data_IF_344422039612
#
_entry.id   IF_344422039612
#
_cell.length_a   1.000
_cell.length_b   1.000
_cell.length_c   1.000
_cell.angle_alpha   90.00
_cell.angle_beta   90.00
_cell.angle_gamma   90.00
#
_symmetry.space_group_name_H-M   'P 1'
#
loop_
_entity.id
_entity.type
_entity.pdbx_description
1 polymer ?
#
# COMPACT_ATOMS: atom_id res chain seq x y z
N UNK A 1 33.12 19.05 -9.63
CA UNK A 1 32.01 19.20 -8.08
C UNK A 1 30.31 19.52 -8.59
N UNK A 2 30.26 19.96 -9.30
CA UNK A 2 28.62 20.62 -9.84
C UNK A 2 28.17 19.23 -10.67
N UNK A 3 28.24 18.72 -11.68
CA UNK A 3 28.07 17.38 -12.14
C UNK A 3 27.76 16.55 -11.49
N UNK A 4 28.84 15.97 -10.68
CA UNK A 4 28.59 14.32 -9.93
C UNK A 4 27.27 15.31 -9.02
N UNK A 5 27.35 16.07 -8.42
CA UNK A 5 25.89 16.19 -6.98
C UNK A 5 24.80 16.48 -7.91
N UNK A 6 24.79 17.20 -9.03
CA UNK A 6 23.93 17.42 -9.91
C UNK A 6 22.75 15.76 -10.50
N UNK A 7 24.12 15.04 -11.30
CA UNK A 7 23.88 13.61 -10.94
C UNK A 7 22.74 12.82 -10.10
N UNK A 8 23.75 12.59 -9.23
CA UNK A 8 23.33 12.00 -7.84
C UNK A 8 21.80 12.38 -7.58
N UNK A 9 21.46 13.67 -7.54
CA UNK A 9 20.30 14.22 -7.34
C UNK A 9 19.24 13.90 -8.27
N UNK A 10 19.69 13.89 -9.26
CA UNK A 10 18.47 13.39 -10.35
C UNK A 10 18.11 12.01 -9.88
N UNK A 11 19.11 11.14 -9.87
CA UNK A 11 19.15 9.71 -9.68
C UNK A 11 18.44 9.70 -8.03
N UNK A 12 18.34 10.24 -7.10
CA UNK A 12 17.87 9.85 -5.87
C UNK A 12 16.13 10.30 -5.72
N UNK A 13 15.97 11.42 -6.94
CA UNK A 13 14.85 12.07 -6.92
C UNK A 13 13.65 10.89 -8.03
N UNK A 14 14.47 10.63 -9.01
CA UNK A 14 13.81 9.12 -9.97
C UNK A 14 13.50 8.23 -8.90
N UNK A 15 14.45 7.66 -7.85
CA UNK A 15 14.31 6.13 -7.40
C UNK A 15 12.85 6.50 -6.29
N UNK A 16 13.00 7.99 -5.54
CA UNK A 16 12.34 8.09 -4.64
C UNK A 16 11.01 8.10 -5.52
N UNK A 17 10.37 8.75 -6.51
CA UNK A 17 9.29 8.86 -7.61
C UNK A 17 8.72 7.31 -7.92
N UNK A 18 9.48 6.72 -8.12
CA UNK A 18 9.57 5.24 -8.78
C UNK A 18 9.13 4.26 -8.10
N UNK A 19 9.76 4.39 -6.35
CA UNK A 19 9.43 3.50 -5.32
C UNK A 19 8.06 4.43 -4.78
N UNK A 20 7.40 5.08 -4.67
CA UNK A 20 6.10 6.28 -4.28
C UNK A 20 5.12 5.53 -5.61
N UNK A 21 5.26 5.65 -6.84
CA UNK A 21 4.50 4.92 -7.87
C UNK A 21 4.22 3.76 -7.83
N UNK A 22 5.30 2.77 -7.37
CA UNK A 22 5.04 1.34 -7.25
C UNK A 22 4.07 0.79 -5.90
N UNK A 23 4.59 1.83 -4.92
CA UNK A 23 3.01 1.97 -3.33
C UNK A 23 2.19 2.50 -4.03
N UNK A 24 1.62 3.66 -4.78
CA UNK A 24 0.70 4.17 -5.49
C UNK A 24 -0.12 2.79 -5.92
N UNK A 25 0.27 2.09 -6.51
CA UNK A 25 -0.17 1.05 -7.52
C UNK A 25 -0.84 -0.06 -6.74
N UNK A 26 -0.03 -0.55 -5.94
CA UNK A 26 -0.33 -1.46 -5.30
C UNK A 26 -1.42 -1.41 -3.68
N UNK A 27 -1.27 0.67 -3.56
CA UNK A 27 -1.93 0.38 -2.69
C UNK A 27 -3.86 0.73 -2.77
N UNK A 28 -3.28 1.70 -4.52
CA UNK A 28 -5.02 1.39 -5.31
C UNK A 28 -5.31 -0.12 -5.13
N UNK A 29 -4.70 -1.09 -5.82
CA UNK A 29 -5.43 -2.65 -5.87
C UNK A 29 -5.57 -3.16 -4.73
N UNK A 30 -5.06 -2.84 -3.58
CA UNK A 30 -5.21 -3.33 -2.08
C UNK A 30 -6.45 -2.44 -1.89
N UNK A 31 -6.73 -1.20 -1.72
CA UNK A 31 -7.70 -1.03 -1.54
C UNK A 31 -9.16 -1.43 -2.53
N UNK A 32 -8.78 -1.89 -3.77
CA UNK A 32 -10.37 -1.66 -4.92
C UNK A 32 -10.35 -3.32 -4.14
N UNK A 33 -9.31 -4.53 -3.50
CA UNK A 33 -9.48 -5.69 -2.94
C UNK A 33 -10.32 -5.81 -1.34
N UNK A 34 -9.99 -4.96 -0.73
CA UNK A 34 -10.36 -4.64 0.53
C UNK A 34 -12.24 -4.24 0.40
N UNK A 35 -12.16 -3.06 -0.76
CA UNK A 35 -13.67 -2.72 -0.59
C UNK A 35 -14.92 -3.78 -1.38
N UNK A 36 -13.75 -4.59 -2.49
CA UNK A 36 -15.07 -5.72 -2.94
C UNK A 36 -14.78 -7.11 -2.12
N UNK A 37 -13.87 -6.55 -0.71
CA UNK A 37 -13.96 -8.21 0.16
C UNK A 37 -15.40 -8.10 0.90
N UNK A 38 -16.23 -9.16 1.40
CA UNK A 38 -17.11 -8.94 1.91
C UNK A 38 -16.92 -8.76 3.62
N UNK A 39 -17.46 -7.70 4.70
CA UNK A 39 -17.45 -7.69 5.78
C UNK A 39 -17.12 -8.77 6.83
N UNK A 40 -17.76 -9.59 6.78
CA UNK A 40 -17.87 -11.36 7.33
C UNK A 40 -16.28 -11.88 7.32
N UNK A 41 -15.81 -12.23 6.17
CA UNK A 41 -14.49 -12.66 6.16
C UNK A 41 -13.14 -11.75 7.03
N UNK A 42 -13.14 -10.61 7.07
CA UNK A 42 -12.42 -9.44 8.39
C UNK A 42 -12.59 -9.89 9.27
N UNK A 43 -13.98 -10.47 9.79
CA UNK A 43 -14.17 -10.67 11.31
C UNK A 43 -13.89 -11.95 11.45
N UNK A 44 -13.71 -12.97 10.44
CA UNK A 44 -13.41 -14.17 10.80
C UNK A 44 -11.54 -13.97 10.99
N UNK A 45 -10.57 -13.32 10.57
CA UNK A 45 -9.30 -12.96 10.90
C UNK A 45 -9.04 -12.03 11.93
N UNK A 46 -10.27 -11.62 13.13
CA UNK A 46 -9.98 -10.54 14.19
C UNK A 46 -9.49 -9.27 13.74
N UNK A 47 -10.17 -8.61 12.11
CA UNK A 47 -9.94 -7.28 12.04
C UNK A 47 -10.93 -6.64 11.44
N UNK A 48 -11.35 -5.69 11.17
CA UNK A 48 -12.46 -4.75 10.87
C UNK A 48 -11.81 -4.24 9.65
N UNK A 49 -13.09 -4.73 8.23
CA UNK A 49 -12.64 -3.83 7.09
C UNK A 49 -12.36 -2.24 7.16
N UNK A 50 -13.42 -1.69 8.03
CA UNK A 50 -13.22 0.00 8.13
C UNK A 50 -11.83 0.30 8.68
N UNK A 51 -11.53 -0.43 9.40
CA UNK A 51 -9.99 0.10 9.74
C UNK A 51 -8.77 0.10 8.58
N UNK A 52 -9.18 -1.16 7.95
CA UNK A 52 -8.46 -1.52 6.69
C UNK A 52 -8.99 -0.33 5.47
N UNK A 53 -9.87 -0.48 5.38
CA UNK A 53 -10.17 1.14 4.37
C UNK A 53 -9.45 2.30 4.61
N UNK A 54 -9.81 2.59 6.13
CA UNK A 54 -8.99 3.97 6.56
C UNK A 54 -7.37 3.84 6.64
N UNK A 55 -6.73 2.73 6.47
CA UNK A 55 -5.60 2.83 6.59
C UNK A 55 -4.84 2.88 5.25
N UNK A 56 -5.59 2.03 4.27
CA UNK A 56 -5.40 1.95 2.73
C UNK A 56 -5.85 3.11 2.22
N UNK A 57 -6.59 3.83 2.67
CA UNK A 57 -7.02 5.46 2.06
C UNK A 57 -6.14 6.57 2.65
N UNK A 58 -5.61 6.29 3.83
CA UNK A 58 -4.40 7.19 4.48
C UNK A 58 -3.30 6.98 3.65
N UNK A 59 -3.14 5.30 3.46
CA UNK A 59 -1.55 5.22 2.41
C UNK A 59 -2.20 5.81 1.34
N UNK A 60 -2.68 5.84 0.31
CA UNK A 60 -3.17 6.28 -0.81
C UNK A 60 -3.18 8.05 -0.81
N UNK A 61 -3.43 8.62 0.28
CA UNK A 61 -3.17 9.99 0.30
C UNK A 61 -1.48 10.81 0.68
N UNK A 62 -0.86 9.51 1.55
CA UNK A 62 0.63 9.62 2.11
C UNK A 62 1.39 9.46 0.82
N UNK A 63 0.90 8.51 -0.18
CA UNK A 63 1.66 8.38 -1.23
C UNK A 63 1.98 9.48 -2.08
N UNK A 64 0.55 10.62 -2.56
CA UNK A 64 -0.03 11.41 -3.28
C UNK A 64 1.17 12.23 -2.60
N UNK A 65 0.80 13.01 -1.40
CA UNK A 65 1.50 13.83 -0.76
C UNK A 65 2.84 13.40 -0.90
N UNK A 66 3.79 12.49 -1.20
CA UNK A 66 4.68 12.19 -1.42
C UNK A 66 5.74 12.94 -2.72
N UNK A 67 4.81 13.00 -3.67
CA UNK A 67 4.68 13.77 -4.91
C UNK A 67 5.38 15.44 -4.84
N UNK A 68 5.23 15.71 -3.32
CA UNK A 68 5.60 17.41 -3.41
C UNK A 68 6.69 17.52 -2.55
N UNK A 69 7.28 18.72 -3.08
CA UNK A 69 8.73 19.06 -2.51
C UNK A 69 8.20 19.40 -1.19
N UNK A 70 9.52 19.16 -0.68
CA UNK A 70 9.69 18.62 1.02
C UNK A 70 9.10 17.32 1.32
N UNK A 71 8.57 16.14 0.86
CA UNK A 71 7.78 15.23 1.62
C UNK A 71 8.01 13.90 0.47
N UNK A 72 8.80 13.86 0.24
CA UNK A 72 9.30 12.63 -0.55
C UNK A 72 9.06 11.50 -0.07
N UNK A 73 9.68 11.68 1.33
CA UNK A 73 9.49 10.18 2.16
C UNK A 73 8.57 9.84 2.62
N UNK A 74 7.57 10.54 2.38
CA UNK A 74 5.90 10.14 3.17
C UNK A 74 5.63 8.46 2.24
N UNK A 75 5.93 8.03 1.50
CA UNK A 75 5.58 7.27 0.39
C UNK A 75 6.05 5.64 1.42
N UNK A 76 7.43 6.27 2.47
CA UNK A 76 8.06 4.90 3.03
C UNK A 76 6.61 4.56 4.45
N UNK A 77 5.99 5.22 5.19
CA UNK A 77 4.67 5.53 6.02
C UNK A 77 3.87 4.39 5.16
N UNK A 78 3.26 4.99 4.10
CA UNK A 78 2.15 4.28 3.06
C UNK A 78 2.95 2.90 2.82
N UNK A 79 4.18 2.37 2.29
CA UNK A 79 4.89 1.18 2.24
C UNK A 79 4.73 0.26 3.28
N UNK A 80 4.79 0.99 4.16
CA UNK A 80 4.40 -0.19 5.28
C UNK A 80 3.13 -0.75 5.70
N UNK A 81 2.10 0.41 5.61
CA UNK A 81 0.58 -0.06 5.53
C UNK A 81 0.19 -1.09 4.52
N UNK A 82 0.82 -0.86 3.06
CA UNK A 82 0.43 -1.61 2.29
C UNK A 82 0.78 -2.84 2.26
N UNK A 83 2.12 -3.06 2.44
CA UNK A 83 3.34 -4.01 2.65
C UNK A 83 2.28 -5.19 3.54
N UNK A 84 1.96 -4.43 4.92
CA UNK A 84 1.64 -5.12 5.92
C UNK A 84 0.16 -6.38 5.13
N UNK A 85 -0.93 -5.17 4.47
CA UNK A 85 -1.75 -5.97 4.00
C UNK A 85 -1.54 -7.06 2.92
N UNK A 86 -0.47 -6.90 2.18
CA UNK A 86 0.23 -7.71 0.95
C UNK A 86 0.62 -8.90 1.33
N UNK A 87 1.23 -9.08 2.86
CA UNK A 87 2.12 -9.92 3.24
C UNK A 87 1.18 -10.69 4.56
N UNK A 88 0.21 -9.90 5.52
CA UNK A 88 -0.51 -10.64 6.26
C UNK A 88 -1.88 -10.40 5.92
N UNK A 89 -2.85 -9.51 5.61
CA UNK A 89 -3.94 -9.32 5.58
C UNK A 89 -4.85 -10.20 4.38
N UNK A 90 -4.15 -10.29 3.02
CA UNK A 90 -4.52 -10.48 2.21
C UNK A 90 -4.69 -11.48 2.01
N UNK A 91 -3.27 -12.77 2.54
CA UNK A 91 -3.16 -14.24 2.55
C UNK A 91 -4.33 -14.47 3.39
N UNK A 92 -4.76 -14.23 4.95
CA UNK A 92 -5.48 -14.88 5.85
C UNK A 92 -7.25 -14.34 5.24
N UNK A 93 -7.22 -13.38 4.63
CA UNK A 93 -8.54 -13.07 3.79
C UNK A 93 -8.79 -14.41 2.83
N UNK A 94 -7.40 -14.39 2.00
CA UNK A 94 -7.73 -15.60 0.29
C UNK A 94 -7.74 -17.02 1.40
N UNK A 95 -7.23 -17.03 2.34
CA UNK A 95 -7.54 -18.68 2.82
C UNK A 95 -8.66 -18.74 3.64
N UNK A 96 -9.20 -17.70 3.87
CA UNK A 96 -10.91 -17.79 4.66
C UNK A 96 -11.69 -17.81 3.61
N UNK A 97 -11.17 -17.00 2.36
CA UNK A 97 -12.30 -16.97 1.19
C UNK A 97 -12.66 -18.53 0.45
N UNK A 98 -11.10 -18.88 0.39
CA UNK A 98 -11.17 -20.15 -0.12
C UNK A 98 -11.77 -21.57 0.23
N UNK A 99 -11.40 -21.52 1.20
CA UNK A 99 -11.95 -22.52 2.26
C UNK A 99 -13.61 -22.34 2.51
N UNK A 100 -14.42 -21.00 1.89
CA UNK A 100 -15.64 -21.45 2.52
C UNK A 100 -16.35 -21.09 0.78
N UNK A 101 -15.41 -21.71 -0.38
CA UNK A 101 -15.76 -21.82 -1.64
C UNK A 101 -15.97 -23.48 -1.73
N UNK A 102 -15.28 -24.20 -0.98
CA UNK A 102 -15.49 -25.94 -0.57
C UNK A 102 -14.20 -25.92 -2.31
N UNK A 103 -13.52 -25.47 -2.40
CA UNK A 103 -12.07 -25.18 -3.25
C UNK A 103 -10.91 -26.54 -2.81
N UNK A 104 -11.33 -27.42 -2.65
CA UNK A 104 -10.16 -28.48 -2.21
C UNK A 104 -9.12 -28.45 -3.57
#
# INVERSE_FOLDING_TARGET
MSVVLTGLWYVLFGLNAAAGLLVLAFAVVGGVQIAITRDDAFMVIDRQKQNWLMLMGGALVLVVLSFLPGLQMLWIIAAVIVGVYWQDVRPSLRDVLDNASGSW
#
